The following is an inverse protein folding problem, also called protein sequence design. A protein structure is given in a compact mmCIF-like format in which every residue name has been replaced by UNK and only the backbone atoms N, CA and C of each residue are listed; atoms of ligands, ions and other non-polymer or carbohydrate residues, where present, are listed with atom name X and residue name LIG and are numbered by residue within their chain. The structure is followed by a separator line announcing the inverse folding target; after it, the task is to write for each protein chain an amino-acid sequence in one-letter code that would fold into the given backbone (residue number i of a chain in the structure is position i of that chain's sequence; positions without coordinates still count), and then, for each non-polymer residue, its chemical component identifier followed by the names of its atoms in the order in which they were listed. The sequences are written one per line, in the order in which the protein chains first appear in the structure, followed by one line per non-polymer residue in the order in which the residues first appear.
data_IF_113380889122
#
_entry.id   IF_113380889122
#
_cell.length_a   1.000
_cell.length_b   1.000
_cell.length_c   1.000
_cell.angle_alpha   90.00
_cell.angle_beta   90.00
_cell.angle_gamma   90.00
#
_symmetry.space_group_name_H-M   'P 1'
#
loop_
_entity.id
_entity.type
_entity.pdbx_description
1 polymer ?
#
# COMPACT_ATOMS: atom_id res chain seq x y z
N UNK A 1 2.41 -10.38 0.69
CA UNK A 1 2.95 -9.57 2.18
C UNK A 1 3.51 -8.48 2.25
N UNK A 2 2.74 -7.58 3.08
CA UNK A 2 3.69 -6.01 3.29
C UNK A 2 3.63 -6.49 4.85
N UNK A 3 5.11 -6.34 5.14
CA UNK A 3 5.82 -6.08 6.35
C UNK A 3 5.57 -4.75 6.43
N UNK A 4 5.21 -4.23 7.71
CA UNK A 4 5.05 -2.68 8.19
C UNK A 4 5.96 -2.90 9.63
N UNK A 5 7.49 -2.12 9.27
CA UNK A 5 8.06 -2.03 10.68
C UNK A 5 8.20 -0.82 10.93
N UNK A 6 9.00 -0.66 12.15
CA UNK A 6 9.18 1.03 12.40
C UNK A 6 10.39 1.04 12.25
N UNK A 7 10.82 2.36 11.26
CA UNK A 7 12.12 2.68 11.23
C UNK A 7 12.76 3.14 12.15
N UNK A 8 13.67 2.40 13.18
CA UNK A 8 14.60 2.85 14.22
C UNK A 8 16.01 2.43 14.16
N UNK A 9 16.77 3.24 14.94
CA UNK A 9 18.04 3.04 14.50
C UNK A 9 19.06 2.14 15.13
N UNK A 10 18.08 1.41 15.96
CA UNK A 10 18.36 0.12 16.25
C UNK A 10 18.30 -1.29 15.14
N UNK A 11 17.47 -0.57 14.22
CA UNK A 11 17.13 -1.97 13.15
C UNK A 11 18.64 -2.79 12.63
N UNK A 12 18.57 -3.65 12.66
CA UNK A 12 19.87 -4.56 12.36
C UNK A 12 19.96 -4.57 10.37
N UNK A 13 20.92 -5.00 9.92
CA UNK A 13 21.40 -4.89 8.16
C UNK A 13 20.68 -5.65 7.99
N UNK A 14 19.36 -5.91 7.49
CA UNK A 14 18.85 -6.39 6.83
C UNK A 14 17.95 -7.88 7.42
N UNK A 15 16.95 -8.61 6.95
CA UNK A 15 16.37 -9.29 7.62
C UNK A 15 16.87 -10.51 7.26
N UNK A 16 16.33 -11.77 8.13
CA UNK A 16 16.45 -13.04 8.08
C UNK A 16 15.38 -14.12 8.11
N UNK A 17 14.46 -14.60 7.31
CA UNK A 17 13.86 -15.62 7.51
C UNK A 17 14.05 -16.62 7.59
N UNK A 18 13.76 -17.24 9.03
CA UNK A 18 14.02 -18.69 9.32
C UNK A 18 13.02 -19.13 8.95
N UNK A 19 13.48 -20.69 7.99
CA UNK A 19 12.04 -21.73 7.76
C UNK A 19 12.71 -22.78 7.94
N UNK A 20 11.57 -23.80 8.07
CA UNK A 20 11.82 -25.42 8.88
C UNK A 20 11.64 -26.17 7.67
N UNK A 21 12.83 -26.84 6.78
CA UNK A 21 12.47 -27.83 5.40
C UNK A 21 12.23 -28.98 6.14
N UNK A 22 11.23 -29.88 6.19
CA UNK A 22 11.32 -31.11 6.11
C UNK A 22 10.84 -32.12 4.93
N UNK A 23 11.90 -33.00 4.96
CA UNK A 23 11.64 -34.11 3.72
C UNK A 23 11.85 -35.83 4.79
N UNK A 24 11.81 -36.69 4.33
CA UNK A 24 11.48 -38.09 4.96
C UNK A 24 12.12 -37.78 6.72
N UNK A 25 11.59 -37.04 7.10
CA UNK A 25 11.32 -37.59 8.82
C UNK A 25 12.80 -36.55 9.24
N UNK A 26 13.82 -35.98 8.44
CA UNK A 26 14.43 -35.37 8.54
C UNK A 26 14.53 -33.79 8.62
N UNK A 27 14.54 -32.73 9.64
CA UNK A 27 14.48 -31.39 9.67
C UNK A 27 15.41 -30.58 9.41
N UNK A 28 15.79 -29.53 8.62
CA UNK A 28 16.91 -28.84 8.49
C UNK A 28 16.09 -27.57 8.40
N UNK A 29 16.39 -26.61 9.44
CA UNK A 29 16.55 -25.26 9.49
C UNK A 29 17.30 -24.33 8.49
N UNK A 30 16.52 -23.32 7.50
CA UNK A 30 17.36 -22.47 6.99
C UNK A 30 16.61 -21.60 7.23
N UNK A 31 18.00 -20.47 7.16
CA UNK A 31 18.16 -19.23 7.34
C UNK A 31 18.89 -18.36 6.12
N UNK A 32 17.35 -17.34 5.67
CA UNK A 32 17.47 -17.01 4.09
C UNK A 32 17.88 -15.63 4.36
N UNK A 33 18.80 -14.96 3.90
CA UNK A 33 18.87 -13.45 4.14
C UNK A 33 18.08 -12.74 2.85
N UNK A 34 17.26 -11.91 3.55
CA UNK A 34 16.18 -11.58 2.43
C UNK A 34 16.89 -9.58 2.28
N UNK A 35 17.41 -9.52 1.61
CA UNK A 35 17.88 -7.75 1.38
C UNK A 35 16.61 -6.96 1.48
N UNK A 36 16.84 -6.21 2.64
CA UNK A 36 15.41 -5.36 2.71
C UNK A 36 16.57 -3.62 2.45
N UNK A 37 15.77 -3.35 1.18
CA UNK A 37 16.14 -1.61 1.38
C UNK A 37 14.53 -0.85 1.98
N UNK A 38 15.01 0.38 2.36
CA UNK A 38 13.84 1.15 2.68
C UNK A 38 13.43 1.71 1.80
N UNK A 39 11.98 1.79 1.81
CA UNK A 39 11.13 2.21 0.47
C UNK A 39 11.89 4.08 -0.20
N UNK A 40 11.86 4.09 -0.88
CA UNK A 40 12.46 5.41 -1.05
C UNK A 40 11.77 6.34 -0.89
N UNK A 41 9.98 6.34 -0.93
CA UNK A 41 8.98 6.87 -1.10
C UNK A 41 8.26 5.72 0.38
N UNK A 42 7.47 6.60 1.01
CA UNK A 42 6.49 5.71 2.23
C UNK A 42 5.52 5.20 1.64
N UNK A 43 5.25 4.12 1.96
CA UNK A 43 4.40 2.76 1.08
C UNK A 43 2.87 2.61 1.92
N UNK A 44 3.74 2.90 3.17
CA UNK A 44 1.94 3.27 4.39
C UNK A 44 1.61 4.41 4.66
N UNK A 45 0.70 4.93 5.00
CA UNK A 45 -0.21 5.56 5.24
C UNK A 45 -0.55 5.39 5.91
N UNK A 46 -0.78 6.15 7.10
CA UNK A 46 -1.98 5.97 8.45
C UNK A 46 -3.14 7.16 8.48
N UNK A 47 -4.32 6.84 8.47
CA UNK A 47 -5.65 7.97 9.05
C UNK A 47 -6.58 7.62 9.69
N UNK A 48 -7.28 8.35 10.62
CA UNK A 48 -7.86 8.47 11.06
C UNK A 48 -9.17 8.19 10.21
N UNK A 49 -9.94 7.51 10.70
CA UNK A 49 -11.47 6.61 10.23
C UNK A 49 -12.47 7.07 11.22
N UNK A 50 -13.76 7.56 10.41
CA UNK A 50 -14.86 7.62 11.19
C UNK A 50 -15.37 6.09 12.31
N UNK A 51 -15.19 5.40 11.72
CA UNK A 51 -15.73 3.92 11.61
C UNK A 51 -15.04 2.94 12.56
N UNK A 52 -13.69 3.54 11.83
CA UNK A 52 -12.55 2.18 12.59
C UNK A 52 -11.69 2.48 13.28
N UNK A 53 -11.68 3.96 13.89
CA UNK A 53 -10.61 4.36 14.58
C UNK A 53 -9.07 5.00 14.03
N UNK A 54 -8.08 4.33 13.84
CA UNK A 54 -7.04 4.63 13.00
C UNK A 54 -6.68 3.07 12.01
N UNK A 55 -6.51 3.66 10.37
CA UNK A 55 -6.31 2.61 9.79
C UNK A 55 -4.88 2.49 8.97
N UNK A 56 -4.58 1.94 8.39
CA UNK A 56 -3.15 1.54 7.59
C UNK A 56 -3.54 1.38 6.57
N UNK A 57 -3.14 2.35 5.14
CA UNK A 57 -3.08 1.87 4.11
C UNK A 57 -1.97 1.88 3.05
N UNK A 58 -1.49 0.63 2.24
CA UNK A 58 -0.30 0.29 2.03
C UNK A 58 -0.18 -0.02 0.91
N UNK A 59 -0.20 1.28 0.17
CA UNK A 59 0.13 1.08 -1.70
C UNK A 59 1.09 -0.06 -2.51
N UNK A 60 0.60 -0.60 -3.18
CA UNK A 60 1.46 -2.41 -3.62
C UNK A 60 2.29 -1.85 -5.16
N UNK A 61 1.62 -0.76 -5.57
CA UNK A 61 1.99 -0.14 -7.12
C UNK A 61 3.38 0.00 -6.75
N UNK A 62 4.17 -0.41 -7.80
CA UNK A 62 5.66 0.00 -7.85
C UNK A 62 6.55 1.08 -7.52
N UNK A 63 7.34 1.65 -7.61
CA UNK A 63 7.75 3.27 -7.24
C UNK A 63 7.82 4.06 -8.53
N UNK A 64 8.06 2.98 -9.53
CA UNK A 64 8.32 3.53 -10.84
C UNK A 64 7.19 2.35 -11.91
N UNK A 65 6.82 3.35 -12.73
CA UNK A 65 6.03 2.29 -13.87
C UNK A 65 6.05 3.23 -15.00
N UNK A 66 5.27 2.48 -15.94
CA UNK A 66 5.33 3.14 -17.23
C UNK A 66 4.39 3.90 -17.60
N UNK A 67 4.22 4.94 -18.85
CA UNK A 67 2.89 5.76 -18.73
C UNK A 67 1.77 4.77 -19.23
N UNK A 68 0.57 5.15 -18.69
CA UNK A 68 -0.42 4.29 -19.30
C UNK A 68 -1.40 4.04 -17.76
N UNK A 69 -2.35 2.93 -18.08
CA UNK A 69 -3.11 2.02 -17.47
C UNK A 69 -2.39 1.26 -16.86
N UNK A 70 -2.56 1.15 -15.55
CA UNK A 70 -1.85 0.13 -14.14
C UNK A 70 -2.87 -0.43 -13.17
N UNK A 71 -2.92 -1.38 -13.00
CA UNK A 71 -3.72 -2.11 -12.16
C UNK A 71 -3.14 -1.69 -10.77
N UNK A 72 -3.75 -1.00 -9.43
CA UNK A 72 -3.17 -0.37 -8.52
C UNK A 72 -3.99 -1.13 -7.33
N UNK A 73 -2.78 -1.80 -6.50
CA UNK A 73 -3.27 -2.63 -5.20
C UNK A 73 -3.33 -1.77 -3.89
N UNK A 74 -3.90 -2.23 -3.03
CA UNK A 74 -3.82 -1.69 -1.71
C UNK A 74 -3.93 -3.14 -0.58
N UNK A 75 -3.40 -2.73 0.68
CA UNK A 75 -3.62 -3.19 1.69
C UNK A 75 -4.05 -2.60 2.76
N UNK A 76 -5.53 -3.24 2.96
CA UNK A 76 -5.71 -2.08 4.41
C UNK A 76 -5.91 -2.84 5.60
N UNK A 77 -5.19 -2.46 6.99
CA UNK A 77 -5.63 -3.07 7.97
C UNK A 77 -5.88 -1.97 9.08
N UNK A 78 -6.72 -2.21 9.70
CA UNK A 78 -6.98 -1.53 10.99
C UNK A 78 -5.80 -1.41 12.22
N UNK A 79 -5.91 -0.56 12.86
CA UNK A 79 -5.18 -0.50 14.87
C UNK A 79 -6.06 -1.31 15.25
N UNK A 80 -5.21 -2.56 16.15
CA UNK A 80 -6.04 -2.60 17.30
C UNK A 80 -4.85 -3.53 18.12
N UNK A 81 -4.56 -2.34 18.88
CA UNK A 81 -3.22 -2.61 20.15
C UNK A 81 -1.88 -2.69 19.17
N UNK A 82 -1.32 -3.70 19.26
CA UNK A 82 -0.11 -4.30 18.47
C UNK A 82 -0.79 -5.03 17.35
N UNK A 83 -1.72 -5.32 16.97
CA UNK A 83 -2.09 -6.24 16.15
C UNK A 83 -2.75 -5.48 14.77
N UNK A 84 -2.57 -5.51 13.34
CA UNK A 84 -3.17 -5.35 12.28
C UNK A 84 -3.99 -6.18 11.53
N UNK A 85 -5.32 -6.42 12.41
CA UNK A 85 -6.26 -7.43 11.15
C UNK A 85 -6.44 -6.61 10.23
N UNK A 86 -6.85 -7.53 8.79
CA UNK A 86 -7.05 -7.08 7.85
C UNK A 86 -8.71 -6.02 7.81
N UNK A 87 -9.01 -5.36 6.80
CA UNK A 87 -10.23 -4.39 7.15
C UNK A 87 -10.68 -4.16 5.73
N UNK A 88 -11.85 -5.57 5.70
CA UNK A 88 -12.54 -5.04 4.30
C UNK A 88 -13.64 -3.83 4.57
N UNK A 89 -14.67 -3.75 3.27
CA UNK A 89 -15.77 -3.53 3.44
C UNK A 89 -15.82 -1.69 3.22
N UNK A 90 -14.55 -1.48 2.62
CA UNK A 90 -14.21 0.12 2.06
C UNK A 90 -14.99 0.11 0.56
N UNK A 91 -14.79 1.61 0.06
CA UNK A 91 -14.48 1.67 -1.19
C UNK A 91 -13.07 3.02 -1.34
N UNK A 92 -11.98 2.42 -2.54
CA UNK A 92 -11.32 3.49 -2.10
C UNK A 92 -10.98 4.26 -3.28
N UNK A 93 -11.42 5.26 -3.35
CA UNK A 93 -11.41 6.73 -4.45
C UNK A 93 -10.46 6.83 -4.79
N UNK A 94 -9.87 7.13 -6.03
CA UNK A 94 -8.45 7.56 -6.79
C UNK A 94 -8.57 8.59 -7.44
N UNK A 95 -7.94 9.75 -7.14
CA UNK A 95 -7.45 11.05 -8.25
C UNK A 95 -5.98 11.05 -8.73
N UNK A 96 -5.61 11.24 -9.54
CA UNK A 96 -4.67 11.79 -9.37
C UNK A 96 -4.14 13.07 -10.22
N UNK A 97 -2.81 13.43 -9.62
CA UNK A 97 -2.32 14.81 -9.55
C UNK A 97 -0.96 14.83 -10.28
N UNK A 98 -0.37 15.78 -11.51
CA UNK A 98 0.67 15.69 -11.85
C UNK A 98 1.55 17.07 -10.96
N UNK A 99 2.45 16.89 -10.14
CA UNK A 99 2.99 18.07 -9.53
C UNK A 99 3.27 19.13 -9.82
N UNK A 100 3.34 19.14 -11.44
CA UNK A 100 3.85 19.80 -12.49
C UNK A 100 3.29 20.12 -13.13
N UNK A 101 1.80 19.97 -13.45
CA UNK A 101 0.75 20.96 -14.40
C UNK A 101 -0.56 20.22 -14.08
N UNK A 102 -1.49 20.99 -14.22
CA UNK A 102 -2.82 20.70 -14.66
C UNK A 102 -3.34 18.82 -14.22
N UNK A 103 -4.92 19.34 -14.00
CA UNK A 103 -6.10 18.41 -14.13
C UNK A 103 -6.49 17.65 -15.20
N UNK A 104 -6.02 15.94 -15.51
CA UNK A 104 -6.83 15.72 -16.75
C UNK A 104 -7.91 15.01 -16.39
N UNK A 105 -8.78 14.76 -17.28
CA UNK A 105 -9.81 13.70 -17.20
C UNK A 105 -9.04 12.43 -16.40
N UNK A 106 -9.99 11.96 -15.55
CA UNK A 106 -9.12 10.43 -15.09
C UNK A 106 -10.12 10.02 -15.39
N UNK A 107 -9.30 8.51 -16.16
CA UNK A 107 -9.73 7.48 -16.33
C UNK A 107 -9.35 6.21 -14.99
N UNK A 108 -9.30 6.91 -14.11
CA UNK A 108 -9.47 6.15 -12.79
C UNK A 108 -10.58 4.98 -11.96
N UNK A 109 -10.42 3.98 -11.77
CA UNK A 109 -11.38 3.14 -11.20
C UNK A 109 -11.19 3.02 -10.18
N UNK A 110 -11.82 3.31 -8.66
CA UNK A 110 -11.78 3.11 -7.25
C UNK A 110 -11.56 1.62 -6.91
N UNK A 111 -10.57 1.37 -5.70
CA UNK A 111 -10.13 0.46 -6.16
C UNK A 111 -11.56 -0.33 -4.59
N UNK A 112 -11.93 -2.25 -5.03
CA UNK A 112 -12.80 -2.26 -4.53
C UNK A 112 -12.08 -3.46 -3.84
N UNK A 113 -13.27 -3.96 -2.41
CA UNK A 113 -12.01 -4.94 -1.80
C UNK A 113 -11.95 -6.21 -2.46
N UNK A 114 -10.97 -7.28 -2.31
CA UNK A 114 -11.19 -8.61 -3.34
C UNK A 114 -10.86 -9.49 -1.96
N UNK A 115 -11.18 -9.56 -0.62
CA UNK A 115 -10.89 -9.87 0.61
C UNK A 115 -10.02 -9.55 1.50
N UNK A 116 -9.36 -10.00 2.35
CA UNK A 116 -8.62 -10.31 3.07
C UNK A 116 -8.02 -8.79 2.73
N UNK A 117 -8.15 -7.72 3.37
CA UNK A 117 -8.38 -6.55 3.44
C UNK A 117 -7.40 -5.85 1.91
N UNK A 118 -7.36 -6.74 0.80
CA UNK A 118 -7.05 -6.69 -0.08
C UNK A 118 -8.02 -5.77 -1.24
N UNK A 119 -7.59 -5.01 -1.70
CA UNK A 119 -8.61 -3.74 -3.03
C UNK A 119 -7.89 -3.95 -4.16
N UNK A 120 -8.53 -3.47 -5.25
CA UNK A 120 -7.94 -3.33 -6.83
C UNK A 120 -8.91 -2.32 -7.06
N UNK A 121 -7.96 -1.66 -7.76
CA UNK A 121 -8.86 -0.32 -8.54
C UNK A 121 -7.65 -0.36 -10.06
N UNK A 122 -8.04 1.05 -10.87
CA UNK A 122 -7.17 0.99 -12.49
C UNK A 122 -6.61 2.71 -11.95
N UNK A 123 -5.36 2.79 -12.20
CA UNK A 123 -4.90 4.15 -12.16
C UNK A 123 -3.98 4.33 -13.48
N UNK A 124 -4.55 5.40 -14.36
CA UNK A 124 -4.24 5.74 -15.41
C UNK A 124 -3.47 7.39 -15.55
N UNK A 125 -2.15 7.12 -15.60
CA UNK A 125 -0.80 8.00 -16.06
C UNK A 125 -0.43 8.31 -17.38
N UNK A 126 -0.87 9.56 -17.79
CA UNK A 126 -1.30 10.05 -19.12
C UNK A 126 0.15 10.45 -19.92
N UNK A 127 1.00 10.68 -19.03
CA UNK A 127 2.81 11.07 -19.35
C UNK A 127 3.91 10.76 -18.25
N UNK A 128 4.90 10.90 -18.67
CA UNK A 128 5.80 10.35 -17.70
C UNK A 128 6.25 12.01 -16.70
N UNK A 129 6.57 11.26 -15.90
CA UNK A 129 7.17 12.19 -14.38
C UNK A 129 6.59 11.74 -12.70
N UNK A 130 6.55 12.98 -12.12
CA UNK A 130 6.33 12.60 -11.08
C UNK A 130 5.04 12.63 -10.67
N UNK A 131 4.29 11.60 -10.32
CA UNK A 131 2.87 11.75 -10.05
C UNK A 131 2.38 11.35 -8.54
N UNK A 132 0.95 12.09 -8.15
CA UNK A 132 0.98 12.01 -6.97
C UNK A 132 -0.83 11.07 -7.13
N UNK A 133 -0.77 10.28 -6.20
CA UNK A 133 -2.07 9.04 -6.50
C UNK A 133 -2.77 9.34 -4.77
N UNK A 134 -3.73 10.21 -5.22
CA UNK A 134 -4.58 10.81 -4.21
C UNK A 134 -5.61 9.86 -3.85
N UNK A 135 -5.66 9.33 -2.35
CA UNK A 135 -6.29 8.19 -2.23
C UNK A 135 -7.69 9.00 -0.83
N UNK A 136 -9.01 8.50 -1.36
CA UNK A 136 -10.43 8.48 -0.44
C UNK A 136 -10.76 7.36 -0.31
N UNK A 137 -10.56 7.12 1.25
CA UNK A 137 -11.49 6.23 2.01
C UNK A 137 -12.93 6.12 1.89
N UNK A 138 -13.75 5.19 1.94
CA UNK A 138 -15.27 5.40 1.76
C UNK A 138 -16.05 4.31 2.22
N UNK A 139 -16.94 4.74 2.92
CA UNK A 139 -17.53 3.63 3.89
C UNK A 139 -18.87 4.23 3.82
N UNK A 140 -19.80 2.72 3.80
CA UNK A 140 -22.02 3.02 3.51
C UNK A 140 -21.49 4.39 2.74
N UNK A 141 -21.05 4.54 1.61
CA UNK A 141 -21.07 6.44 0.95
C UNK A 141 -20.78 7.33 1.28
N UNK A 142 -20.19 6.90 2.48
CA UNK A 142 -19.57 8.58 3.05
C UNK A 142 -18.12 8.44 2.72
N UNK A 143 -17.46 9.37 2.93
CA UNK A 143 -15.83 9.51 2.56
C UNK A 143 -15.49 9.55 4.25
N UNK A 144 -14.75 8.59 4.89
CA UNK A 144 -14.30 8.16 5.81
C UNK A 144 -13.19 8.84 6.39
N UNK A 145 -11.75 8.61 5.40
CA UNK A 145 -10.60 9.36 5.91
C UNK A 145 -10.79 10.55 6.47
N UNK A 146 -10.13 11.46 7.44
CA UNK A 146 -10.17 12.28 8.16
C UNK A 146 -8.49 13.22 7.75
N UNK A 147 -7.59 12.32 7.12
CA UNK A 147 -6.23 13.01 6.75
C UNK A 147 -6.02 12.79 5.13
N UNK A 148 -5.46 13.44 4.44
CA UNK A 148 -4.99 13.71 3.32
C UNK A 148 -3.96 12.41 2.74
N UNK A 149 -3.97 11.65 2.45
CA UNK A 149 -3.45 10.14 1.55
C UNK A 149 -3.14 10.50 0.28
N UNK A 150 -1.52 10.29 -0.05
CA UNK A 150 -0.73 10.78 -1.26
C UNK A 150 0.12 9.55 -1.40
N UNK A 151 -0.04 9.06 -2.39
CA UNK A 151 1.25 8.52 -2.81
C UNK A 151 1.91 8.78 -3.95
N UNK A 152 3.72 8.83 -3.88
CA UNK A 152 4.39 9.16 -4.91
C UNK A 152 4.43 8.27 -5.77
N UNK A 153 4.51 8.36 -6.98
CA UNK A 153 4.89 7.19 -8.06
C UNK A 153 5.59 8.05 -9.49
N UNK A 154 7.08 7.36 -9.57
CA UNK A 154 7.80 7.60 -10.77
C UNK A 154 6.91 7.19 -12.12
N UNK A 155 6.63 8.08 -13.24
CA UNK A 155 6.52 7.91 -14.44
C UNK A 155 7.33 7.31 -15.44
N UNK A 156 7.59 6.52 -16.14
CA UNK A 156 8.93 6.60 -17.22
C UNK A 156 8.17 6.57 -18.43
#
# INVERSE_FOLDING_TARGET
MVFIMADIPQMGKGWQLHTIRSHNRIKDTLAIKIPVTAAATMRTMSSGTRDDSRVFISCLLPDSVKQGKHRIRFLLNKMDGHHFPVLDHYVIKLKTNRLSMGQGPSENFAAESTGNGYYEGTVNFSMPGRWEVIVELWKAGKKSNQDDIKYLVQVT
#
